data_IF_358250197054
#
_entry.id   IF_358250197054
#
_cell.length_a   1.000
_cell.length_b   1.000
_cell.length_c   1.000
_cell.angle_alpha   90.00
_cell.angle_beta   90.00
_cell.angle_gamma   90.00
#
_symmetry.space_group_name_H-M   'P 1'
#
loop_
_entity.id
_entity.type
_entity.pdbx_description
1 polymer ?
#
# COMPACT_ATOMS: atom_id res chain seq x y z
N UNK A 1 3.77 -41.46 -10.50
CA UNK A 1 2.87 -40.91 -10.87
C UNK A 1 2.47 -41.80 -12.05
N UNK A 2 3.41 -41.56 -13.51
CA UNK A 2 3.53 -42.58 -14.37
C UNK A 2 3.90 -43.94 -13.78
N UNK A 3 2.78 -44.80 -13.92
CA UNK A 3 2.34 -45.89 -13.03
C UNK A 3 2.89 -47.26 -14.06
N UNK A 4 2.01 -47.35 -15.04
CA UNK A 4 2.60 -48.08 -16.48
C UNK A 4 3.97 -48.08 -16.87
N UNK A 5 4.91 -46.98 -16.98
CA UNK A 5 5.85 -46.41 -17.55
C UNK A 5 6.37 -46.00 -18.88
N UNK A 6 4.96 -45.87 -19.71
CA UNK A 6 5.38 -45.32 -20.52
C UNK A 6 5.92 -44.15 -21.06
N UNK A 7 5.74 -43.09 -20.37
CA UNK A 7 6.52 -41.78 -20.54
C UNK A 7 5.54 -40.43 -20.69
N UNK A 8 4.32 -41.12 -20.46
CA UNK A 8 3.26 -40.02 -20.28
C UNK A 8 2.78 -40.40 -19.06
N UNK A 9 1.41 -39.16 -18.53
CA UNK A 9 0.92 -38.70 -17.76
C UNK A 9 -0.46 -39.04 -17.88
N UNK A 10 -1.41 -40.14 -18.28
CA UNK A 10 -2.77 -39.62 -18.33
C UNK A 10 -3.16 -39.41 -17.57
N UNK A 11 -4.94 -38.96 -17.75
CA UNK A 11 -6.05 -39.14 -17.13
C UNK A 11 -6.19 -39.84 -16.15
N UNK A 12 -6.37 -41.39 -16.61
CA UNK A 12 -6.78 -42.43 -15.68
C UNK A 12 -5.58 -42.26 -14.42
N UNK A 13 -4.31 -42.02 -14.53
CA UNK A 13 -3.42 -41.76 -13.45
C UNK A 13 -3.21 -41.18 -12.75
N UNK A 14 -4.11 -39.74 -12.90
CA UNK A 14 -4.09 -38.08 -12.31
C UNK A 14 -5.46 -38.65 -11.53
N UNK A 15 -6.29 -39.59 -11.87
CA UNK A 15 -7.22 -39.90 -11.31
C UNK A 15 -7.31 -40.78 -10.16
N UNK A 16 -6.15 -41.73 -10.38
CA UNK A 16 -5.63 -42.51 -9.25
C UNK A 16 -5.64 -42.37 -8.40
N UNK A 17 -4.60 -41.16 -8.29
CA UNK A 17 -3.56 -40.40 -7.52
C UNK A 17 -4.32 -39.59 -6.57
N UNK A 18 -5.32 -38.96 -6.95
CA UNK A 18 -6.50 -37.89 -6.81
C UNK A 18 -7.32 -38.33 -5.97
N UNK A 19 -7.91 -39.62 -6.42
CA UNK A 19 -9.10 -40.55 -5.43
C UNK A 19 -8.51 -40.58 -3.99
N UNK A 20 -7.05 -40.77 -3.98
CA UNK A 20 -6.04 -41.13 -2.13
C UNK A 20 -6.24 -39.45 -1.85
N UNK A 21 -5.86 -38.73 -2.37
CA UNK A 21 -5.61 -37.16 -1.86
C UNK A 21 -7.23 -36.75 -1.81
N UNK A 22 -8.41 -37.33 -1.97
CA UNK A 22 -9.66 -36.80 -1.62
C UNK A 22 -9.60 -37.34 -0.77
N UNK A 23 -9.64 -38.56 -0.22
CA UNK A 23 -9.80 -39.38 1.11
C UNK A 23 -8.82 -38.90 2.10
N UNK A 24 -8.37 -38.60 1.72
CA UNK A 24 -7.10 -37.90 2.82
C UNK A 24 -7.69 -36.23 3.30
N UNK A 25 -8.29 -35.14 2.49
CA UNK A 25 -8.64 -34.18 2.51
C UNK A 25 -9.96 -34.35 3.23
N UNK A 26 -10.85 -35.44 3.39
CA UNK A 26 -12.15 -35.36 3.83
C UNK A 26 -11.78 -35.79 5.37
N UNK A 27 -10.23 -36.73 5.42
CA UNK A 27 -10.15 -37.07 6.82
C UNK A 27 -9.60 -35.67 7.71
N UNK A 28 -9.39 -34.48 7.26
CA UNK A 28 -9.41 -33.43 7.87
C UNK A 28 -10.60 -32.31 7.63
N UNK A 29 -11.83 -32.70 7.14
CA UNK A 29 -13.17 -32.11 6.67
C UNK A 29 -13.27 -31.17 6.10
N UNK A 30 -12.40 -31.43 5.14
CA UNK A 30 -12.14 -30.40 3.89
C UNK A 30 -12.33 -30.78 2.52
N UNK A 31 -13.64 -30.28 2.29
CA UNK A 31 -14.19 -30.87 0.83
C UNK A 31 -13.52 -30.58 -0.11
N UNK A 32 -13.13 -31.81 -0.93
CA UNK A 32 -12.28 -31.94 -1.90
C UNK A 32 -12.62 -31.42 -3.11
N UNK A 33 -11.79 -30.76 -4.03
CA UNK A 33 -12.14 -30.14 -5.14
C UNK A 33 -12.90 -31.34 -6.74
N UNK A 34 -13.50 -31.47 -6.96
CA UNK A 34 -13.87 -32.01 -8.05
C UNK A 34 -12.91 -32.51 -9.21
N UNK A 35 -12.43 -33.93 -9.24
CA UNK A 35 -11.10 -34.32 -9.97
C UNK A 35 -11.24 -33.79 -11.34
N UNK A 36 -12.71 -33.00 -12.13
CA UNK A 36 -12.72 -32.40 -13.57
C UNK A 36 -12.12 -31.41 -13.66
N UNK A 37 -12.31 -30.07 -12.77
CA UNK A 37 -11.82 -28.94 -12.24
C UNK A 37 -10.51 -28.84 -11.73
N UNK A 38 -10.34 -29.94 -10.99
CA UNK A 38 -8.69 -29.54 -10.61
C UNK A 38 -7.75 -30.34 -11.77
N UNK A 39 -7.94 -31.20 -13.05
CA UNK A 39 -7.19 -31.54 -13.75
C UNK A 39 -7.27 -30.23 -14.98
N UNK A 40 -8.34 -29.44 -14.83
CA UNK A 40 -8.63 -28.25 -15.78
C UNK A 40 -7.36 -27.24 -15.07
N UNK A 41 -7.17 -27.20 -14.01
CA UNK A 41 -6.18 -25.88 -13.60
C UNK A 41 -4.98 -26.82 -13.28
N UNK A 42 -4.73 -28.11 -13.11
CA UNK A 42 -3.48 -28.74 -13.05
C UNK A 42 -2.96 -28.40 -15.03
N UNK A 43 -3.69 -29.05 -16.19
CA UNK A 43 -3.93 -28.74 -17.35
C UNK A 43 -3.34 -26.92 -18.19
N UNK A 44 -4.02 -25.84 -17.34
CA UNK A 44 -3.67 -24.96 -17.79
C UNK A 44 -3.03 -24.27 -17.20
N UNK A 45 -1.92 -24.90 -15.52
CA UNK A 45 -1.20 -24.51 -15.03
C UNK A 45 0.22 -25.17 -16.30
N UNK A 46 0.23 -26.37 -16.12
CA UNK A 46 1.18 -27.33 -17.16
C UNK A 46 1.69 -26.47 -18.48
N UNK A 47 0.53 -26.90 -19.29
CA UNK A 47 0.00 -26.03 -21.00
C UNK A 47 0.68 -27.56 -21.57
N UNK A 48 0.18 -28.55 -21.50
CA UNK A 48 0.99 -29.64 -22.17
C UNK A 48 1.09 -29.91 -23.76
N UNK A 49 1.32 -29.87 -24.41
CA UNK A 49 1.62 -29.76 -25.89
C UNK A 49 0.62 -30.44 -26.45
N UNK A 50 -0.10 -31.94 -25.58
CA UNK A 50 -1.36 -32.48 -26.19
C UNK A 50 -1.80 -32.37 -24.63
N UNK A 51 -3.19 -32.23 -24.95
CA UNK A 51 -4.06 -32.32 -23.40
C UNK A 51 -4.34 -33.12 -22.59
N UNK A 52 -4.56 -34.49 -23.53
CA UNK A 52 -4.72 -35.70 -22.88
C UNK A 52 -4.11 -36.47 -22.56
N UNK A 53 -2.49 -36.08 -21.97
CA UNK A 53 -1.96 -36.46 -21.53
C UNK A 53 -0.22 -35.27 -21.10
N UNK A 54 0.21 -36.13 -19.99
CA UNK A 54 1.34 -34.97 -19.48
C UNK A 54 2.34 -35.77 -19.49
N UNK A 55 3.42 -35.02 -20.45
CA UNK A 55 4.96 -35.58 -20.14
C UNK A 55 6.06 -35.10 -19.65
N UNK A 56 6.92 -35.63 -19.28
CA UNK A 56 8.17 -35.25 -18.57
C UNK A 56 8.65 -33.74 -18.98
N UNK A 57 9.01 -33.58 -20.40
CA UNK A 57 9.21 -32.11 -21.00
C UNK A 57 8.16 -31.66 -20.68
N UNK A 58 7.04 -31.63 -20.43
CA UNK A 58 5.61 -30.35 -20.59
C UNK A 58 5.92 -29.97 -18.68
N UNK A 59 5.97 -31.07 -17.88
CA UNK A 59 6.40 -30.34 -16.70
C UNK A 59 7.93 -29.64 -16.09
N UNK A 60 8.70 -30.24 -17.30
CA UNK A 60 10.14 -29.08 -17.16
C UNK A 60 10.16 -28.22 -17.80
N UNK A 61 9.00 -27.61 -18.63
CA UNK A 61 8.79 -26.69 -19.18
C UNK A 61 8.16 -25.64 -18.27
N UNK A 62 6.96 -25.89 -17.36
CA UNK A 62 5.87 -25.38 -16.80
C UNK A 62 7.07 -24.63 -15.41
N UNK A 63 7.89 -24.80 -15.07
CA UNK A 63 9.06 -24.65 -14.03
C UNK A 63 7.92 -24.47 -12.77
N UNK A 64 6.46 -24.84 -12.72
CA UNK A 64 5.67 -25.09 -11.60
C UNK A 64 5.57 -26.81 -11.66
N UNK A 65 6.20 -27.55 -11.91
CA UNK A 65 6.02 -28.85 -11.36
C UNK A 65 6.21 -29.41 -9.95
N UNK A 66 6.26 -28.73 -9.35
CA UNK A 66 6.27 -28.93 -7.63
C UNK A 66 4.96 -29.07 -7.75
N UNK A 67 3.92 -27.87 -8.11
CA UNK A 67 2.72 -27.90 -7.55
C UNK A 67 1.75 -29.08 -8.12
N UNK A 68 1.98 -29.42 -9.17
CA UNK A 68 1.57 -29.98 -9.91
C UNK A 68 1.68 -31.53 -9.26
N UNK A 69 3.07 -31.52 -8.67
CA UNK A 69 2.69 -32.75 -7.45
C UNK A 69 2.35 -32.83 -6.40
N UNK A 70 2.45 -32.02 -5.86
CA UNK A 70 1.78 -31.44 -4.19
C UNK A 70 0.70 -31.58 -4.71
N UNK A 71 -0.21 -31.37 -5.53
CA UNK A 71 -1.83 -31.58 -5.40
C UNK A 71 -1.89 -33.15 -5.68
N UNK A 72 -1.31 -33.85 -6.41
CA UNK A 72 -1.37 -35.44 -6.63
C UNK A 72 -1.23 -36.09 -5.71
N UNK A 73 -0.10 -35.77 -4.40
CA UNK A 73 0.22 -37.03 -3.75
C UNK A 73 0.65 -36.55 -2.45
N UNK A 74 0.47 -34.88 -1.90
CA UNK A 74 1.13 -34.40 -1.03
C UNK A 74 0.39 -33.29 -0.20
N UNK A 75 -0.57 -33.98 0.44
CA UNK A 75 -1.85 -32.97 0.84
C UNK A 75 -1.31 -31.98 2.05
N UNK A 76 -0.22 -32.09 2.86
CA UNK A 76 0.24 -30.97 3.46
C UNK A 76 0.42 -29.79 2.75
N UNK A 77 1.28 -30.31 1.94
CA UNK A 77 1.87 -29.20 1.05
C UNK A 77 1.14 -28.67 0.15
N UNK A 78 0.30 -29.39 -0.49
CA UNK A 78 -1.12 -28.92 -1.45
C UNK A 78 -1.83 -27.70 -0.43
N UNK A 79 -2.29 -27.63 0.72
CA UNK A 79 -2.96 -27.02 1.63
C UNK A 79 -2.38 -25.64 2.00
N UNK A 80 -1.07 -25.70 2.02
CA UNK A 80 -0.35 -24.89 2.16
C UNK A 80 0.21 -23.72 0.50
N UNK A 81 -0.05 -24.16 -0.56
CA UNK A 81 -0.51 -23.77 -1.71
C UNK A 81 -1.58 -23.08 -2.20
N UNK A 82 -2.50 -24.21 -2.03
CA UNK A 82 -4.08 -23.36 -1.90
C UNK A 82 -4.41 -22.42 -0.66
N UNK A 83 -3.53 -22.23 0.58
CA UNK A 83 -3.80 -21.26 1.26
C UNK A 83 -2.97 -19.85 0.97
N UNK A 84 -1.89 -19.91 0.22
CA UNK A 84 -1.27 -18.82 -0.49
C UNK A 84 -1.60 -17.95 -1.16
N UNK A 85 -1.89 -16.28 -0.83
CA UNK A 85 -2.45 -15.59 -1.60
C UNK A 85 -1.86 -15.61 -3.19
N UNK A 86 -2.94 -15.41 -4.03
CA UNK A 86 -2.54 -15.88 -5.56
C UNK A 86 -1.43 -13.85 -5.56
N UNK A 87 -1.82 -13.26 -4.76
CA UNK A 87 -1.01 -11.90 -5.21
C UNK A 87 -0.22 -11.51 -3.99
N UNK A 88 0.30 -12.52 -3.21
CA UNK A 88 1.93 -13.05 -2.60
C UNK A 88 2.69 -12.59 -3.80
N UNK A 89 3.60 -11.85 -3.66
CA UNK A 89 4.49 -11.78 -4.42
C UNK A 89 5.32 -13.25 -4.86
N UNK A 90 5.20 -14.15 -5.61
CA UNK A 90 6.01 -15.18 -5.72
C UNK A 90 7.44 -14.81 -5.10
N UNK A 91 7.75 -15.53 -3.94
CA UNK A 91 9.68 -15.20 -3.62
C UNK A 91 10.16 -15.89 -4.47
N UNK A 92 10.34 -14.71 -5.67
CA UNK A 92 11.64 -14.18 -5.85
C UNK A 92 12.23 -14.39 -4.94
N UNK A 93 13.69 -14.95 -4.09
CA UNK A 93 14.54 -15.06 -3.37
C UNK A 93 15.16 -13.92 -2.49
N UNK A 94 14.47 -12.89 -3.19
CA UNK A 94 15.16 -11.37 -2.83
C UNK A 94 14.07 -10.54 -1.79
N UNK A 95 12.45 -10.80 -2.21
CA UNK A 95 11.39 -9.99 -1.69
C UNK A 95 11.81 -10.10 -0.37
N UNK A 96 11.77 -10.98 0.21
CA UNK A 96 11.80 -11.87 1.86
C UNK A 96 12.55 -10.16 2.54
N UNK A 97 13.02 -9.26 1.98
CA UNK A 97 13.82 -8.41 2.93
C UNK A 97 12.99 -7.26 2.90
N UNK A 98 11.83 -6.84 2.84
CA UNK A 98 11.15 -5.40 3.01
C UNK A 98 10.06 -5.51 3.17
N UNK A 99 8.80 -6.58 3.52
CA UNK A 99 7.53 -6.39 3.95
C UNK A 99 7.28 -6.02 5.54
N UNK A 100 7.49 -5.14 6.29
CA UNK A 100 7.37 -4.52 7.54
C UNK A 100 6.06 -5.82 8.58
N UNK A 101 7.09 -6.57 9.35
CA UNK A 101 6.54 -7.09 9.93
C UNK A 101 5.07 -7.19 10.52
N UNK A 102 4.75 -7.96 11.03
CA UNK A 102 2.55 -7.49 11.96
C UNK A 102 3.07 -6.73 13.47
N UNK A 103 4.47 -7.15 13.87
CA UNK A 103 5.12 -6.04 15.07
C UNK A 103 5.65 -4.50 14.61
N UNK A 104 6.28 -4.26 13.46
CA UNK A 104 6.50 -3.18 12.93
C UNK A 104 5.22 -2.14 12.30
N UNK A 105 4.23 -3.26 11.83
CA UNK A 105 2.78 -2.58 11.58
C UNK A 105 2.39 -1.95 12.91
N UNK A 106 2.11 -3.01 14.14
CA UNK A 106 1.59 -2.47 15.64
C UNK A 106 2.47 -1.09 16.14
N UNK A 107 3.44 -1.12 15.82
CA UNK A 107 4.52 -0.54 16.38
C UNK A 107 4.22 0.74 15.78
N UNK A 108 4.01 1.13 14.41
CA UNK A 108 3.60 1.94 13.50
C UNK A 108 2.31 3.11 13.85
N UNK A 109 1.30 1.64 14.18
CA UNK A 109 0.33 2.27 14.46
C UNK A 109 0.23 3.44 15.44
N UNK A 110 0.63 2.27 16.73
CA UNK A 110 0.63 3.01 18.49
C UNK A 110 1.73 4.22 18.54
N UNK A 111 2.62 4.21 17.67
CA UNK A 111 3.19 5.54 17.35
C UNK A 111 2.44 6.74 16.97
N UNK A 112 1.44 6.40 15.84
CA UNK A 112 0.55 7.17 15.34
C UNK A 112 -0.48 8.14 15.97
N UNK A 113 -0.79 6.92 17.32
CA UNK A 113 -1.71 7.17 18.46
C UNK A 113 -0.96 8.25 19.33
N UNK A 114 -0.01 7.90 19.15
CA UNK A 114 1.32 8.82 20.63
C UNK A 114 1.21 10.61 19.80
N UNK A 115 1.31 10.20 18.54
CA UNK A 115 1.76 11.77 17.51
C UNK A 115 0.50 12.49 18.05
N UNK A 116 -0.99 11.73 17.89
CA UNK A 116 -1.82 12.15 17.57
C UNK A 116 -2.46 12.78 18.64
N UNK A 117 -2.47 12.28 20.00
CA UNK A 117 -2.24 12.85 21.46
C UNK A 117 -1.35 13.81 21.65
N UNK A 118 0.28 13.84 21.30
CA UNK A 118 0.83 14.83 21.83
C UNK A 118 0.26 16.37 20.29
N UNK A 119 0.25 15.99 19.82
CA UNK A 119 -0.75 17.02 18.65
C UNK A 119 -2.28 17.51 19.10
N UNK A 120 -2.85 17.03 19.96
CA UNK A 120 -3.58 17.16 20.18
C UNK A 120 -4.00 17.99 21.81
N UNK A 121 -2.63 17.79 22.57
CA UNK A 121 -2.19 18.55 23.35
C UNK A 121 -1.68 19.95 23.05
N UNK A 122 -0.99 19.65 22.33
CA UNK A 122 -0.49 21.31 21.59
C UNK A 122 -1.40 22.12 21.01
N UNK A 123 -2.41 21.35 20.43
CA UNK A 123 -3.68 21.96 20.29
C UNK A 123 -4.41 22.95 21.16
N UNK A 124 -4.47 22.04 22.00
CA UNK A 124 -5.29 22.47 23.52
C UNK A 124 -4.84 23.52 24.25
N UNK A 125 -3.32 23.03 24.34
CA UNK A 125 -2.35 24.72 24.49
C UNK A 125 -2.50 25.95 23.77
N UNK A 126 -2.94 25.55 22.47
CA UNK A 126 -2.89 26.83 21.60
C UNK A 126 -4.04 27.52 21.94
N UNK A 127 -5.33 26.41 22.41
CA UNK A 127 -6.53 27.29 22.35
C UNK A 127 -6.87 27.64 23.81
N UNK A 128 -5.98 27.44 24.94
CA UNK A 128 -5.56 27.90 25.90
C UNK A 128 -5.24 29.52 26.06
N UNK A 129 -4.63 30.21 24.70
CA UNK A 129 -4.01 31.31 24.70
C UNK A 129 -4.73 32.05 23.47
N UNK A 130 -5.32 32.14 22.73
CA UNK A 130 -6.21 33.22 22.03
C UNK A 130 -8.00 33.08 21.69
N UNK A 131 -8.86 33.80 21.65
CA UNK A 131 -8.74 34.92 21.94
C UNK A 131 -10.58 35.23 22.68
N UNK A 132 -10.66 36.04 23.22
CA UNK A 132 -12.27 36.58 23.12
C UNK A 132 -12.38 38.63 23.60
N UNK A 133 -12.44 39.20 22.13
CA UNK A 133 -12.22 40.29 21.88
C UNK A 133 -13.87 40.79 22.28
N UNK A 134 -14.90 40.34 22.77
CA UNK A 134 -15.76 41.17 23.37
C UNK A 134 -15.64 41.65 24.07
N UNK A 135 -15.52 43.16 24.50
CA UNK A 135 -15.17 43.83 25.77
C UNK A 135 -17.19 44.41 26.26
N UNK A 136 -16.43 43.54 27.72
CA UNK A 136 -18.32 43.31 28.64
C UNK A 136 -18.92 45.05 27.95
N UNK A 137 -20.22 44.91 27.34
CA UNK A 137 -21.09 46.48 27.53
C UNK A 137 -21.27 46.88 29.03
N UNK A 138 -20.73 46.30 29.54
CA UNK A 138 -20.73 47.65 31.15
C UNK A 138 -19.75 48.22 31.21
N UNK A 139 -18.70 47.73 30.80
CA UNK A 139 -17.07 48.68 30.55
C UNK A 139 -17.16 49.77 29.53
N UNK A 140 -17.84 49.62 28.93
CA UNK A 140 -18.57 50.37 27.70
C UNK A 140 -18.90 51.45 28.24
N UNK A 141 -19.62 51.46 28.65
CA UNK A 141 -20.69 52.79 29.76
C UNK A 141 -19.92 52.95 30.83
N UNK A 142 -19.18 52.78 31.47
CA UNK A 142 -18.15 52.84 32.64
C UNK A 142 -17.12 53.65 31.92
N UNK A 143 -16.66 53.30 30.63
CA UNK A 143 -15.48 54.19 29.95
C UNK A 143 -16.36 55.55 29.59
N UNK A 144 -17.40 55.82 29.49
CA UNK A 144 -18.32 56.67 28.82
C UNK A 144 -18.55 57.43 29.81
N UNK A 145 -18.65 56.64 30.67
CA UNK A 145 -19.17 57.56 32.01
C UNK A 145 -17.57 58.73 32.76
N UNK A 146 -16.54 57.84 32.51
CA UNK A 146 -15.32 58.63 32.44
C UNK A 146 -15.17 59.81 31.77
N UNK A 147 -15.43 59.71 30.45
CA UNK A 147 -15.38 60.83 29.63
C UNK A 147 -14.44 60.26 28.58
N UNK A 148 -13.64 59.61 28.06
CA UNK A 148 -12.45 59.22 27.59
C UNK A 148 -12.78 59.13 26.22
N UNK A 149 -14.44 59.04 25.57
CA UNK A 149 -14.70 58.90 24.09
C UNK A 149 -15.48 60.29 23.57
N UNK A 150 -14.95 61.30 23.70
CA UNK A 150 -15.84 62.29 22.99
C UNK A 150 -14.71 62.44 21.65
N UNK A 151 -15.84 62.22 20.09
CA UNK A 151 -15.14 62.54 18.93
C UNK A 151 -16.10 63.34 18.33
N UNK A 152 -14.90 64.68 18.21
CA UNK A 152 -15.00 65.79 17.21
C UNK A 152 -13.57 66.16 16.88
N UNK A 153 -13.66 67.47 15.90
CA UNK A 153 -12.16 66.69 14.55
C UNK A 153 -11.64 68.15 13.91
N UNK A 154 -11.01 67.83 13.14
CA UNK A 154 -10.22 68.66 11.86
C UNK A 154 -9.21 69.82 12.38
N UNK A 155 -8.12 69.12 11.33
CA UNK A 155 -7.10 70.22 10.48
C UNK A 155 -6.31 69.23 9.11
N UNK A 156 -6.42 69.24 7.94
CA UNK A 156 -6.06 69.47 7.47
C UNK A 156 -4.42 70.01 6.89
N UNK A 157 -3.68 69.73 6.18
CA UNK A 157 -2.68 70.65 5.68
C UNK A 157 -1.07 70.47 6.32
N UNK A 158 0.17 70.30 5.12
CA UNK A 158 0.38 70.34 3.67
C UNK A 158 1.74 69.46 3.82
N UNK A 159 2.17 69.06 2.72
CA UNK A 159 3.60 68.87 1.55
C UNK A 159 4.62 69.22 2.17
N UNK A 160 6.00 68.14 1.90
CA UNK A 160 6.56 68.06 0.65
C UNK A 160 8.00 67.07 0.90
N UNK A 161 8.16 66.49 -0.23
CA UNK A 161 9.35 66.31 -0.31
C UNK A 161 10.75 66.18 0.33
N UNK A 162 11.53 64.95 -0.54
CA UNK A 162 12.26 64.39 -1.66
C UNK A 162 13.24 63.07 -1.27
N UNK A 163 12.99 62.40 -2.15
CA UNK A 163 13.95 61.79 -3.47
C UNK A 163 15.18 61.12 -2.83
N UNK A 164 15.76 59.68 -3.21
CA UNK A 164 16.77 59.12 -3.58
C UNK A 164 16.50 57.62 -4.10
N UNK A 165 16.01 56.98 -4.93
CA UNK A 165 17.15 56.94 -6.50
C UNK A 165 17.96 55.40 -6.29
N UNK A 166 17.20 54.04 -6.99
CA UNK A 166 18.50 53.38 -7.36
C UNK A 166 17.30 52.36 -8.47
N UNK A 167 16.75 52.95 -9.49
CA UNK A 167 16.73 51.77 -10.41
C UNK A 167 18.02 51.20 -11.14
N UNK A 168 17.82 50.03 -11.65
CA UNK A 168 18.55 49.50 -12.82
C UNK A 168 19.49 48.52 -11.59
N UNK A 169 19.92 46.84 -11.61
CA UNK A 169 19.89 45.84 -11.90
C UNK A 169 19.38 44.28 -11.74
N UNK A 170 18.28 44.68 -12.75
CA UNK A 170 17.73 43.31 -13.17
C UNK A 170 17.90 42.72 -14.57
N UNK A 171 18.67 43.19 -15.21
CA UNK A 171 18.89 42.65 -16.91
C UNK A 171 20.38 42.25 -17.40
N UNK A 172 20.99 41.42 -16.63
CA UNK A 172 22.09 41.41 -17.03
C UNK A 172 22.80 39.24 -16.60
N UNK A 173 21.91 38.42 -16.38
CA UNK A 173 21.80 37.23 -15.95
C UNK A 173 21.25 36.64 -16.68
N UNK A 174 20.19 37.01 -17.81
CA UNK A 174 19.54 35.83 -18.75
C UNK A 174 20.10 35.73 -20.14
N UNK A 175 21.50 36.02 -20.07
CA UNK A 175 21.90 35.76 -21.67
C UNK A 175 23.74 35.28 -22.21
N UNK A 176 23.76 34.32 -20.74
CA UNK A 176 25.17 33.19 -21.01
C UNK A 176 24.64 32.22 -20.83
N UNK A 177 23.01 31.32 -20.86
CA UNK A 177 22.94 29.85 -20.93
C UNK A 177 22.60 28.88 -22.00
N UNK A 178 22.89 30.24 -23.53
CA UNK A 178 22.57 29.80 -24.71
C UNK A 178 23.43 29.54 -25.83
N UNK A 179 24.82 29.41 -25.42
CA UNK A 179 25.95 29.47 -26.56
C UNK A 179 27.53 28.56 -25.84
N UNK A 180 27.49 27.61 -26.67
CA UNK A 180 28.68 26.83 -26.54
C UNK A 180 29.41 26.16 -25.00
N UNK A 181 28.85 25.19 -25.59
CA UNK A 181 29.55 23.75 -25.18
C UNK A 181 29.88 22.89 -26.52
N UNK A 182 30.96 23.74 -27.14
CA UNK A 182 31.83 22.86 -28.25
C UNK A 182 33.03 23.27 -28.05
#
# INVERSE_FOLDING_TARGET
MDVDGDGVISMYEMEFFYEDQMRKLEQLDIEPLPFEDCVCQMLDMVKPINRDHVTLKDLKQCKMAHVFFDTFFNVEKYLDNEQKDPFAPQKDADALLNEPSDWEKYAADEYEVLVAEEQANDHQMSLDMSYDDDIDPLLEVELKNLGLNQDRPLAEEKENNNVLETGDILEKNAEVAKGLTT
#
